data_IF_581368555660
#
_entry.id   IF_581368555660
#
_cell.length_a   1.000
_cell.length_b   1.000
_cell.length_c   1.000
_cell.angle_alpha   90.00
_cell.angle_beta   90.00
_cell.angle_gamma   90.00
#
_symmetry.space_group_name_H-M   'P 1'
#
loop_
_entity.id
_entity.type
_entity.pdbx_description
1 polymer ?
#
# COMPACT_ATOMS: atom_id res chain seq x y z
N UNK A 1 24.51 -27.54 0.53
CA UNK A 1 23.76 -27.95 0.98
C UNK A 1 22.63 -27.57 0.91
N UNK A 2 21.46 -28.93 0.27
CA UNK A 2 20.02 -28.06 0.05
C UNK A 2 18.82 -27.10 1.93
N UNK A 3 18.01 -26.70 1.43
CA UNK A 3 17.70 -25.88 2.69
C UNK A 3 16.65 -26.76 2.90
N UNK A 4 16.43 -26.87 4.54
CA UNK A 4 16.01 -28.38 5.23
C UNK A 4 15.12 -27.51 6.30
N UNK A 5 13.65 -27.42 6.37
CA UNK A 5 12.71 -26.66 7.11
C UNK A 5 12.09 -27.49 7.51
N UNK A 6 11.39 -27.19 8.79
CA UNK A 6 10.23 -28.16 9.33
C UNK A 6 9.05 -27.33 8.82
N UNK A 7 8.80 -25.80 9.04
CA UNK A 7 7.72 -24.94 9.02
C UNK A 7 7.92 -24.21 8.27
N UNK A 8 7.53 -23.72 7.86
CA UNK A 8 6.99 -21.92 7.09
C UNK A 8 5.63 -21.25 7.06
N UNK A 9 5.72 -20.04 7.00
CA UNK A 9 4.10 -19.65 6.72
C UNK A 9 4.39 -19.95 4.96
N UNK A 10 2.82 -20.44 4.44
CA UNK A 10 2.70 -20.24 3.43
C UNK A 10 1.51 -19.22 2.58
N UNK A 11 1.92 -19.18 1.52
CA UNK A 11 1.15 -18.29 1.19
C UNK A 11 -0.32 -18.60 0.22
N UNK A 12 -1.57 -17.94 0.14
CA UNK A 12 -2.87 -18.23 -0.20
C UNK A 12 -3.71 -19.59 0.30
N UNK A 13 -3.20 -19.90 1.57
CA UNK A 13 -3.68 -20.80 2.17
C UNK A 13 -5.21 -20.68 2.73
N UNK A 14 -6.18 -19.44 2.81
CA UNK A 14 -7.19 -19.36 2.80
C UNK A 14 -7.92 -19.10 1.36
N UNK A 15 -7.63 -19.14 0.59
CA UNK A 15 -7.59 -19.13 -1.30
C UNK A 15 -8.80 -20.52 -1.32
N UNK A 16 -10.25 -20.21 -1.99
CA UNK A 16 -10.75 -20.82 -1.51
C UNK A 16 -11.58 -22.02 -0.71
N UNK A 17 -11.09 -21.20 0.27
CA UNK A 17 -12.11 -21.75 1.91
C UNK A 17 -13.06 -21.10 2.02
N UNK A 18 -13.77 -21.46 3.13
CA UNK A 18 -15.13 -20.86 3.96
C UNK A 18 -14.33 -19.50 4.72
N UNK A 19 -12.80 -18.99 4.68
CA UNK A 19 -12.62 -18.14 5.48
C UNK A 19 -11.92 -17.14 4.07
N UNK A 20 -12.14 -17.28 3.02
CA UNK A 20 -11.40 -16.47 1.59
C UNK A 20 -12.28 -14.93 1.93
N UNK A 21 -13.16 -15.12 1.95
CA UNK A 21 -14.12 -13.71 1.79
C UNK A 21 -13.35 -12.98 3.31
N UNK A 22 -13.63 -13.28 4.50
CA UNK A 22 -13.66 -12.93 5.60
C UNK A 22 -11.96 -12.32 5.98
N UNK A 23 -10.81 -13.00 4.94
CA UNK A 23 -9.61 -12.47 5.08
C UNK A 23 -9.63 -11.23 4.04
N UNK A 24 -10.24 -11.66 3.26
CA UNK A 24 -10.51 -10.30 1.94
C UNK A 24 -11.02 -9.11 2.40
N UNK A 25 -11.89 -9.23 3.90
CA UNK A 25 -12.99 -8.19 4.14
C UNK A 25 -11.35 -7.54 5.14
N UNK A 26 -11.12 -8.32 5.98
CA UNK A 26 -10.26 -7.60 7.05
C UNK A 26 -8.88 -7.39 6.13
N UNK A 27 -8.22 -7.54 5.29
CA UNK A 27 -7.26 -7.00 4.62
C UNK A 27 -7.63 -5.29 4.41
N UNK A 28 -8.80 -5.01 3.61
CA UNK A 28 -9.47 -4.11 3.17
C UNK A 28 -9.59 -2.94 4.49
N UNK A 29 -10.24 -3.80 5.30
CA UNK A 29 -10.41 -2.42 6.87
C UNK A 29 -9.36 -2.60 7.05
N UNK A 30 -8.14 -3.38 7.39
CA UNK A 30 -6.91 -2.96 7.88
C UNK A 30 -6.19 -1.97 7.57
N UNK A 31 -6.06 -1.70 5.27
CA UNK A 31 -5.53 -1.18 4.67
C UNK A 31 -5.83 0.63 4.81
N UNK A 32 -7.59 0.21 5.48
CA UNK A 32 -8.41 1.75 5.46
C UNK A 32 -7.57 2.20 7.06
N UNK A 33 -7.84 1.16 7.35
CA UNK A 33 -7.95 1.71 9.14
C UNK A 33 -6.05 2.42 9.51
N UNK A 34 -5.10 1.87 8.49
CA UNK A 34 -3.89 2.41 8.71
C UNK A 34 -4.12 4.09 8.44
N UNK A 35 -4.55 4.19 7.24
CA UNK A 35 -4.65 5.63 6.86
C UNK A 35 -5.54 6.83 7.57
N UNK A 36 -6.84 6.12 8.13
CA UNK A 36 -7.43 6.45 9.30
C UNK A 36 -6.57 6.97 10.42
N UNK A 37 -6.26 6.20 10.97
CA UNK A 37 -5.38 6.73 12.10
C UNK A 37 -3.96 7.48 12.08
N UNK A 38 -3.57 7.35 10.93
CA UNK A 38 -2.80 8.34 10.22
C UNK A 38 -3.37 9.92 10.24
N UNK A 39 -4.43 9.57 9.67
CA UNK A 39 -5.02 11.26 9.37
C UNK A 39 -5.67 11.76 10.99
N UNK A 40 -6.02 10.28 11.77
CA UNK A 40 -6.50 11.07 13.57
C UNK A 40 -5.38 11.06 13.87
N UNK A 41 -3.71 10.96 13.66
CA UNK A 41 -2.58 11.79 14.71
C UNK A 41 -2.70 12.79 13.93
N UNK A 42 -2.82 12.96 12.69
CA UNK A 42 -2.24 14.45 12.08
C UNK A 42 -3.60 15.18 12.89
N UNK A 43 -4.63 15.14 13.23
CA UNK A 43 -5.50 15.91 13.42
C UNK A 43 -4.88 16.59 15.04
N UNK A 44 -4.55 14.97 16.23
CA UNK A 44 -4.25 15.26 17.52
C UNK A 44 -3.48 15.99 17.49
N UNK A 45 -2.12 15.91 16.73
CA UNK A 45 -0.72 17.24 16.72
C UNK A 45 -1.52 18.44 16.67
N UNK A 46 -2.50 18.62 15.92
CA UNK A 46 -3.10 19.97 15.44
C UNK A 46 -3.57 20.62 16.43
N UNK A 47 -4.07 19.77 17.45
CA UNK A 47 -5.46 20.25 18.82
C UNK A 47 -4.32 20.34 20.08
N UNK A 48 -2.67 20.17 19.52
CA UNK A 48 -2.10 19.88 20.88
C UNK A 48 -1.56 18.73 21.48
N UNK A 49 -2.52 17.55 20.91
CA UNK A 49 -2.12 16.27 21.78
C UNK A 49 -1.34 15.51 20.83
N UNK A 50 0.03 15.36 21.60
CA UNK A 50 1.46 14.64 20.97
C UNK A 50 1.45 13.57 21.07
N UNK A 51 1.04 13.51 22.59
CA UNK A 51 1.21 12.36 22.90
C UNK A 51 -0.02 10.89 22.24
N UNK A 52 -1.05 11.29 21.97
CA UNK A 52 -2.21 11.18 21.53
C UNK A 52 -1.92 10.44 20.12
N UNK A 53 -1.25 11.64 19.30
CA UNK A 53 -0.83 11.32 17.83
C UNK A 53 0.38 10.00 17.56
N UNK A 54 1.15 9.98 18.68
CA UNK A 54 2.30 8.80 18.99
C UNK A 54 1.70 7.69 18.75
N UNK A 55 0.72 7.36 20.05
CA UNK A 55 -0.35 5.83 20.23
C UNK A 55 -1.11 5.93 19.31
N UNK A 56 -1.75 6.95 18.17
CA UNK A 56 -2.52 6.78 16.61
C UNK A 56 -1.22 6.38 15.51
N UNK A 57 -0.06 6.50 15.84
CA UNK A 57 0.71 6.29 15.03
C UNK A 57 1.17 4.74 14.99
N UNK A 58 1.13 4.47 16.41
CA UNK A 58 1.58 2.83 16.79
C UNK A 58 0.59 1.82 16.30
N UNK A 59 -0.62 2.31 16.63
CA UNK A 59 -1.83 1.88 16.22
C UNK A 59 -2.20 1.61 14.80
N UNK A 60 -1.90 2.73 13.76
CA UNK A 60 -1.64 2.43 12.10
C UNK A 60 -0.44 1.61 11.67
N UNK A 61 0.94 1.27 12.58
CA UNK A 61 1.79 0.46 12.51
C UNK A 61 1.31 -1.06 12.64
N UNK A 62 0.86 -1.36 13.77
CA UNK A 62 -0.15 -2.09 14.19
C UNK A 62 -0.72 -2.93 13.00
N UNK A 63 -2.11 -1.99 12.69
CA UNK A 63 -2.92 -2.84 11.33
C UNK A 63 -1.59 -2.66 10.01
N UNK A 64 -1.31 -2.16 9.77
CA UNK A 64 -0.13 -2.10 8.51
C UNK A 64 0.46 -3.65 9.00
N UNK A 65 0.71 -4.32 10.14
CA UNK A 65 1.11 -5.83 10.17
C UNK A 65 0.28 -6.50 9.99
N UNK A 66 -1.38 -6.48 10.43
CA UNK A 66 -2.19 -7.48 10.71
C UNK A 66 -2.59 -7.28 8.82
N UNK A 67 -2.70 -6.43 7.96
CA UNK A 67 -2.85 -6.30 6.95
C UNK A 67 -2.01 -6.82 6.21
N UNK A 68 -0.88 -6.72 6.16
CA UNK A 68 0.32 -7.99 5.59
C UNK A 68 0.18 -9.31 5.83
N UNK A 69 -0.14 -9.82 7.17
CA UNK A 69 -0.89 -10.99 7.11
C UNK A 69 -1.61 -11.63 6.56
N UNK A 70 -2.89 -10.37 6.67
CA UNK A 70 -4.39 -10.94 5.80
C UNK A 70 -3.76 -11.37 4.68
N UNK A 71 -2.93 -10.24 3.83
CA UNK A 71 -2.36 -10.57 2.64
C UNK A 71 -1.45 -11.60 2.11
N UNK A 72 -0.90 -12.35 2.84
CA UNK A 72 -0.08 -13.51 3.38
C UNK A 72 -1.21 -14.87 2.82
N UNK A 73 -1.85 -14.84 3.34
CA UNK A 73 -2.93 -15.58 3.72
C UNK A 73 -4.16 -16.11 2.53
N UNK A 74 -4.22 -14.92 1.58
CA UNK A 74 -4.92 -15.02 0.77
C UNK A 74 -4.19 -14.94 -0.80
N UNK A 75 -2.65 -14.75 -0.32
CA UNK A 75 -1.63 -14.56 -1.41
C UNK A 75 -1.68 -13.39 -2.36
N UNK A 76 -2.56 -12.56 -1.93
CA UNK A 76 -2.08 -11.31 -2.64
C UNK A 76 -0.82 -10.57 -3.38
N UNK A 77 0.13 -11.30 -2.87
CA UNK A 77 1.86 -10.85 -2.68
C UNK A 77 2.18 -12.68 -3.47
N UNK A 78 3.35 -12.40 -4.50
CA UNK A 78 3.82 -13.90 -4.87
C UNK A 78 5.34 -13.37 -4.97
N UNK A 79 5.77 -14.23 -6.01
CA UNK A 79 7.82 -13.95 -6.16
C UNK A 79 7.83 -12.01 -5.94
N UNK A 80 9.34 -11.96 -5.62
CA UNK A 80 9.71 -10.78 -5.94
C UNK A 80 9.86 -9.79 -7.25
N UNK A 81 9.89 -10.66 -8.35
CA UNK A 81 9.94 -10.19 -9.54
C UNK A 81 8.55 -9.92 -10.15
N UNK A 82 7.34 -10.77 -9.55
CA UNK A 82 5.64 -10.51 -10.10
C UNK A 82 5.32 -9.60 -9.27
N UNK A 83 5.82 -9.25 -8.15
CA UNK A 83 5.65 -8.06 -7.21
C UNK A 83 5.78 -6.91 -7.73
N UNK A 84 7.18 -6.69 -8.22
CA UNK A 84 8.18 -6.01 -8.47
C UNK A 84 6.88 -5.15 -10.05
N UNK A 85 6.78 -6.27 -10.94
CA UNK A 85 5.85 -5.77 -12.14
C UNK A 85 4.33 -5.56 -11.42
N UNK A 86 3.89 -6.13 -10.47
CA UNK A 86 2.58 -5.54 -10.34
C UNK A 86 2.75 -4.43 -10.00
N UNK A 87 3.20 -3.92 -8.65
CA UNK A 87 3.90 -2.55 -8.43
C UNK A 87 3.94 -1.60 -9.09
N UNK A 88 4.84 -1.71 -10.26
CA UNK A 88 5.15 -1.05 -11.29
C UNK A 88 4.21 -0.42 -12.30
N UNK A 89 3.49 -1.38 -12.40
CA UNK A 89 2.30 -1.01 -13.63
C UNK A 89 1.15 -0.55 -12.37
N UNK A 90 1.15 -0.69 -11.52
CA UNK A 90 -0.10 -0.17 -10.42
C UNK A 90 0.36 1.48 -10.16
N UNK A 91 1.46 1.83 -9.91
CA UNK A 91 1.88 2.59 -9.79
C UNK A 91 1.80 3.75 -11.18
N UNK A 92 1.94 3.28 -12.52
CA UNK A 92 1.98 3.92 -13.71
C UNK A 92 0.11 4.30 -13.90
N UNK A 93 -0.82 3.40 -13.74
CA UNK A 93 -1.98 3.75 -13.22
C UNK A 93 -2.35 4.52 -12.93
N UNK A 94 -1.91 4.78 -11.65
CA UNK A 94 -2.06 5.54 -10.40
C UNK A 94 -1.78 6.95 -10.82
N UNK A 95 -0.16 6.99 -11.48
CA UNK A 95 0.21 8.30 -11.81
C UNK A 95 -1.14 9.10 -12.64
N UNK A 96 -1.40 8.36 -14.35
CA UNK A 96 -2.26 8.67 -15.17
C UNK A 96 -3.28 8.81 -13.89
N UNK A 97 -4.02 8.15 -13.45
CA UNK A 97 -5.83 8.29 -12.40
C UNK A 97 -5.42 9.62 -11.69
N UNK A 98 -4.45 10.02 -10.75
CA UNK A 98 -3.91 10.93 -10.24
C UNK A 98 -4.20 12.25 -10.44
N UNK A 99 -3.42 12.61 -11.77
CA UNK A 99 -3.35 13.31 -12.86
C UNK A 99 -4.46 14.11 -13.55
N UNK A 100 -5.50 12.98 -14.05
CA UNK A 100 -6.76 13.17 -14.25
C UNK A 100 -7.24 13.52 -13.22
N UNK A 101 -7.56 13.00 -11.94
CA UNK A 101 -8.20 13.58 -11.12
C UNK A 101 -7.62 15.23 -10.35
N UNK A 102 -6.56 15.32 -10.45
CA UNK A 102 -5.88 17.00 -10.23
C UNK A 102 -6.59 17.86 -11.44
N UNK A 103 -6.82 17.39 -13.16
CA UNK A 103 -7.25 18.11 -13.91
C UNK A 103 -9.10 18.47 -13.59
N UNK A 104 -9.59 17.56 -12.73
CA UNK A 104 -10.98 17.15 -12.86
C UNK A 104 -11.06 18.27 -11.44
N UNK A 105 -10.27 18.10 -10.63
CA UNK A 105 -10.23 19.34 -9.08
C UNK A 105 -10.04 20.56 -9.91
N UNK A 106 -9.47 20.94 -10.70
CA UNK A 106 -8.65 22.54 -10.99
C UNK A 106 -10.11 23.00 -12.04
N UNK A 107 -10.52 22.40 -12.91
CA UNK A 107 -11.81 22.44 -13.28
C UNK A 107 -13.28 22.95 -12.58
N UNK A 108 -13.42 21.81 -11.27
CA UNK A 108 -14.14 22.65 -10.21
C UNK A 108 -13.67 23.35 -9.44
N UNK A 109 -13.14 24.02 -9.69
CA UNK A 109 -12.12 25.12 -8.64
C UNK A 109 -11.73 24.66 -7.20
N UNK A 110 -11.26 23.56 -6.77
CA UNK A 110 -10.93 22.85 -5.97
C UNK A 110 -9.30 22.54 -5.50
N UNK A 111 -8.69 23.94 -5.29
CA UNK A 111 -7.31 23.94 -5.58
C UNK A 111 -6.52 23.09 -4.84
N UNK A 112 -7.41 22.76 -3.47
CA UNK A 112 -6.38 21.81 -2.51
C UNK A 112 -6.69 20.40 -2.60
N UNK A 113 -7.49 19.96 -3.54
CA UNK A 113 -7.52 18.97 -4.10
C UNK A 113 -6.81 18.68 -5.28
N UNK A 114 -6.67 19.63 -5.75
CA UNK A 114 -5.70 20.06 -7.75
C UNK A 114 -4.26 19.73 -7.15
N UNK A 115 -3.73 20.45 -6.02
CA UNK A 115 -2.60 19.99 -5.08
C UNK A 115 -1.42 18.55 -4.83
N UNK A 116 -3.04 18.11 -3.55
CA UNK A 116 -2.85 16.78 -3.34
C UNK A 116 -2.73 15.89 -4.21
N UNK A 117 -3.60 15.70 -5.34
CA UNK A 117 -3.48 14.98 -6.76
C UNK A 117 -1.97 15.14 -7.48
N UNK A 118 -1.98 16.25 -7.61
CA UNK A 118 -1.16 16.73 -8.69
C UNK A 118 0.35 16.24 -8.18
N UNK A 119 0.72 15.98 -7.01
CA UNK A 119 1.58 16.04 -6.11
C UNK A 119 1.85 14.53 -5.59
N UNK A 120 0.96 14.38 -5.24
CA UNK A 120 1.06 12.89 -5.41
C UNK A 120 0.93 11.99 -6.49
N UNK A 121 0.25 12.48 -8.04
CA UNK A 121 1.05 12.13 -9.57
C UNK A 121 2.50 12.02 -9.43
N UNK A 122 3.33 13.38 -9.26
CA UNK A 122 4.39 13.07 -9.61
C UNK A 122 5.52 11.87 -8.47
N UNK A 123 5.01 11.70 -7.17
CA UNK A 123 5.21 10.92 -6.22
C UNK A 123 5.07 9.14 -7.23
N UNK A 124 3.97 8.97 -7.12
CA UNK A 124 3.95 7.60 -8.51
C UNK A 124 5.24 7.57 -9.31
N UNK A 125 5.34 8.51 -10.08
CA UNK A 125 6.42 8.82 -11.01
C UNK A 125 7.78 8.70 -10.50
N UNK A 126 7.96 8.75 -9.47
CA UNK A 126 9.50 8.74 -8.70
C UNK A 126 9.17 7.25 -8.31
N UNK A 127 8.42 6.59 -7.81
CA UNK A 127 7.95 4.98 -7.25
C UNK A 127 8.05 4.23 -8.20
N UNK A 128 7.14 4.42 -9.57
CA UNK A 128 7.77 3.79 -10.51
C UNK A 128 8.83 3.77 -11.35
N UNK A 129 10.06 4.81 -11.29
CA UNK A 129 11.20 4.63 -11.83
C UNK A 129 11.91 3.87 -10.89
N UNK A 130 11.84 3.93 -9.39
CA UNK A 130 12.32 3.12 -8.32
C UNK A 130 12.25 2.11 -8.91
N UNK A 131 11.23 1.50 -8.95
CA UNK A 131 10.70 -0.14 -9.11
C UNK A 131 11.14 -0.74 -10.18
N UNK A 132 11.14 -0.19 -11.68
CA UNK A 132 11.63 -0.12 -12.53
C UNK A 132 13.00 -0.17 -12.27
N UNK A 133 13.81 0.98 -11.87
CA UNK A 133 15.63 0.45 -11.71
C UNK A 133 16.03 -0.36 -10.72
N UNK A 134 15.52 -0.78 -9.77
CA UNK A 134 15.58 -2.07 -9.49
C UNK A 134 15.31 -3.72 -9.97
N UNK A 135 14.35 -3.66 -10.30
CA UNK A 135 13.22 -4.23 -11.53
C UNK A 135 14.60 -4.95 -12.18
N UNK A 136 15.35 -3.83 -12.97
CA UNK A 136 16.02 -4.16 -14.16
C UNK A 136 17.38 -4.21 -13.26
N UNK A 137 17.55 -3.90 -12.82
CA UNK A 137 19.09 -3.91 -11.92
C UNK A 137 19.46 -5.62 -11.54
N UNK A 138 17.85 -6.13 -10.77
CA UNK A 138 18.09 -7.79 -10.25
C UNK A 138 17.81 -8.83 -11.25
N UNK A 139 16.92 -8.23 -12.42
CA UNK A 139 16.25 -9.31 -13.16
C UNK A 139 16.90 -9.11 -15.43
N UNK A 140 17.75 -7.80 -15.12
CA UNK A 140 18.04 -7.78 -16.74
C UNK A 140 19.05 -9.17 -16.33
N UNK A 141 18.78 -9.50 -18.44
CA UNK A 141 19.75 -10.81 -18.72
C UNK A 141 19.10 -12.33 -18.54
N UNK A 142 18.33 -12.01 -17.69
CA UNK A 142 17.14 -13.33 -17.74
C UNK A 142 16.28 -13.51 -19.02
#
# INVERSE_FOLDING_TARGET
>A
MELSLITENQLGVTRGTAVESAVTQNYQGECMEVGWYLAAARQAQREGFAEVAEVFKTIAREEAAHAARFAELNGEISTTRENLEKALNGEQNSNRMKREAAVAAKQNNIDEAHDVFDEAAKDESRHARALKGIKDKLFAGL
#
